data_IF_837705311417
#
_entry.id   IF_837705311417
#
_cell.length_a   1.000
_cell.length_b   1.000
_cell.length_c   1.000
_cell.angle_alpha   90.00
_cell.angle_beta   90.00
_cell.angle_gamma   90.00
#
_symmetry.space_group_name_H-M   'P 1'
#
loop_
_entity.id
_entity.type
_entity.pdbx_description
1 polymer ?
#
# COMPACT_ATOMS: atom_id res chain seq x y z
N UNK A 1 3.09 14.69 -14.10
CA UNK A 1 3.39 14.93 -12.92
C UNK A 1 2.61 14.00 -12.26
N UNK A 2 3.45 12.84 -11.62
CA UNK A 2 2.58 12.23 -10.44
C UNK A 2 2.27 12.76 -9.16
N UNK A 3 1.29 13.09 -8.61
CA UNK A 3 0.76 13.08 -7.30
C UNK A 3 -0.10 12.07 -6.84
N UNK A 4 0.22 11.79 -5.74
CA UNK A 4 -1.12 11.10 -4.52
C UNK A 4 -2.08 12.16 -4.76
N UNK A 5 -3.61 10.68 -4.73
CA UNK A 5 -4.78 11.42 -4.82
C UNK A 5 -5.73 10.88 -3.54
N UNK A 6 -4.95 10.06 -2.80
CA UNK A 6 -5.49 9.54 -2.07
C UNK A 6 -4.19 8.47 -1.10
N UNK A 7 -4.61 9.08 0.29
CA UNK A 7 -3.44 8.42 1.21
C UNK A 7 -4.06 7.51 2.07
N UNK A 8 -3.15 6.77 2.57
CA UNK A 8 -3.52 5.80 3.65
C UNK A 8 -4.16 6.19 4.50
N UNK A 9 -5.53 5.90 5.15
CA UNK A 9 -6.12 6.06 6.54
C UNK A 9 -5.19 5.43 7.68
N UNK A 10 -5.16 6.55 8.64
CA UNK A 10 -4.44 5.86 9.84
C UNK A 10 -5.47 5.65 10.55
N UNK A 11 -5.66 4.37 10.86
CA UNK A 11 -6.33 3.20 11.80
C UNK A 11 -5.91 2.82 12.71
N UNK A 12 -6.72 2.99 13.81
CA UNK A 12 -6.19 1.86 15.15
C UNK A 12 -6.53 0.37 14.64
N UNK A 13 -5.85 -0.64 15.21
CA UNK A 13 -6.49 -2.27 15.05
C UNK A 13 -6.30 -2.90 16.07
N UNK A 14 -7.27 -3.64 16.37
CA UNK A 14 -6.88 -4.79 17.39
C UNK A 14 -6.60 -6.05 16.59
N UNK A 15 -6.00 -7.23 17.26
CA UNK A 15 -5.30 -8.42 17.35
C UNK A 15 -6.34 -9.43 16.86
N UNK A 16 -6.10 -9.98 15.07
CA UNK A 16 -7.36 -11.23 14.74
C UNK A 16 -7.77 -10.11 13.86
N UNK A 17 -8.55 -9.29 13.95
CA UNK A 17 -8.56 -8.01 12.24
C UNK A 17 -8.07 -7.83 11.34
N UNK A 18 -8.70 -7.86 9.96
CA UNK A 18 -7.78 -7.12 9.03
C UNK A 18 -8.09 -5.77 8.24
N UNK A 19 -7.40 -5.21 7.67
CA UNK A 19 -8.03 -4.05 6.61
C UNK A 19 -7.14 -4.25 5.41
N UNK A 20 -7.66 -2.90 5.26
CA UNK A 20 -7.28 -2.34 3.64
C UNK A 20 -6.68 -1.06 3.81
N UNK A 21 -5.30 -0.84 3.48
CA UNK A 21 -5.31 0.87 3.45
C UNK A 21 -4.94 0.89 2.01
N UNK A 22 -5.85 1.78 1.46
CA UNK A 22 -5.90 2.42 0.41
C UNK A 22 -4.35 3.35 -0.19
N UNK A 23 -4.07 3.58 -1.48
CA UNK A 23 -3.76 4.61 -1.62
C UNK A 23 -3.65 4.67 -3.57
N UNK A 24 -4.19 5.57 -3.89
CA UNK A 24 -4.28 6.09 -5.12
C UNK A 24 -3.12 7.10 -5.78
N UNK A 25 -2.65 7.08 -6.82
CA UNK A 25 -2.25 8.23 -7.65
C UNK A 25 -2.49 8.77 -9.02
N UNK A 26 -2.63 9.80 -9.40
CA UNK A 26 -2.67 10.17 -10.44
C UNK A 26 -1.28 10.89 -11.24
N UNK A 27 -1.16 9.86 -12.54
CA UNK A 27 -0.07 9.66 -12.83
C UNK A 27 -0.11 9.92 -15.16
N UNK A 28 0.81 10.03 -15.31
CA UNK A 28 0.60 10.13 -16.82
C UNK A 28 0.58 8.06 -17.51
N UNK A 29 -0.91 8.20 -17.99
CA UNK A 29 -1.64 7.01 -18.10
C UNK A 29 -0.29 6.36 -19.58
N UNK A 30 0.28 7.14 -20.49
CA UNK A 30 1.81 6.23 -20.93
C UNK A 30 2.58 5.75 -20.08
N UNK A 31 3.11 5.84 -18.54
CA UNK A 31 3.73 5.56 -18.42
C UNK A 31 3.37 4.58 -17.06
N UNK A 32 4.23 3.55 -16.57
CA UNK A 32 3.83 2.79 -15.57
C UNK A 32 4.23 3.20 -13.98
N UNK A 33 2.89 2.66 -13.01
CA UNK A 33 3.21 3.35 -11.66
C UNK A 33 3.84 2.34 -11.50
N UNK A 34 4.46 2.18 -10.06
CA UNK A 34 4.95 1.41 -9.22
C UNK A 34 4.53 1.95 -7.81
N UNK A 35 3.95 1.46 -7.01
CA UNK A 35 4.11 1.35 -5.09
C UNK A 35 4.55 0.55 -4.57
N UNK A 36 5.37 1.52 -3.25
CA UNK A 36 5.90 0.78 -2.72
C UNK A 36 5.16 1.21 -0.88
N UNK A 37 5.48 -0.43 -0.13
CA UNK A 37 5.04 -0.08 1.12
C UNK A 37 5.90 -0.27 2.17
N UNK A 38 6.22 0.55 2.82
CA UNK A 38 7.14 0.92 4.24
C UNK A 38 6.24 0.26 5.76
N UNK A 39 6.85 -0.72 6.29
CA UNK A 39 6.67 -0.83 7.69
C UNK A 39 8.03 -0.30 8.49
N UNK A 40 7.76 0.61 9.67
CA UNK A 40 8.48 1.15 10.10
C UNK A 40 9.79 1.87 9.49
N UNK A 41 9.31 2.18 8.17
CA UNK A 41 10.89 2.48 7.31
C UNK A 41 11.46 1.39 6.23
N UNK A 42 10.79 0.34 6.27
CA UNK A 42 11.74 -0.76 5.66
C UNK A 42 10.53 -1.29 4.99
N UNK A 43 10.61 -1.09 3.39
CA UNK A 43 9.99 -2.07 2.57
C UNK A 43 9.52 -2.92 2.86
N UNK A 44 8.17 -3.77 2.78
CA UNK A 44 7.68 -4.85 3.03
C UNK A 44 7.79 -5.89 1.76
N UNK A 45 7.97 -7.21 2.32
CA UNK A 45 8.25 -8.36 1.90
C UNK A 45 7.19 -8.96 1.46
N UNK A 46 6.68 -8.80 0.64
CA UNK A 46 5.07 -9.49 0.51
C UNK A 46 5.01 -11.54 0.33
N UNK A 47 6.29 -11.36 -0.38
CA UNK A 47 6.45 -12.63 -0.71
C UNK A 47 7.01 -13.23 0.61
N UNK A 48 8.06 -12.75 1.65
CA UNK A 48 8.32 -13.39 2.48
C UNK A 48 7.25 -13.18 3.91
N UNK A 49 6.70 -12.22 4.09
CA UNK A 49 5.74 -11.87 4.79
C UNK A 49 3.90 -12.08 4.94
N UNK A 50 4.03 -13.65 3.71
CA UNK A 50 2.58 -13.82 2.96
C UNK A 50 1.61 -14.42 3.67
N UNK A 51 2.14 -13.75 5.04
CA UNK A 51 0.52 -14.57 5.95
C UNK A 51 -0.01 -13.00 6.99
N UNK A 52 0.93 -12.17 6.90
CA UNK A 52 0.44 -11.01 7.59
C UNK A 52 0.02 -9.78 6.51
N UNK A 53 0.88 -9.87 5.15
CA UNK A 53 0.33 -8.57 4.43
C UNK A 53 -0.05 -9.21 3.09
N UNK A 54 -1.12 -8.72 2.22
CA UNK A 54 -0.74 -8.69 0.67
C UNK A 54 -0.86 -7.32 0.22
N UNK A 55 -0.35 -7.95 -1.15
CA UNK A 55 -0.14 -6.57 -1.78
C UNK A 55 -1.88 -6.21 -2.86
N UNK A 56 -2.41 -6.00 -2.69
CA UNK A 56 -3.79 -6.19 -3.23
C UNK A 56 -3.55 -4.84 -4.94
N UNK A 57 -3.84 -5.23 -5.82
CA UNK A 57 -3.15 -4.28 -7.05
C UNK A 57 -5.04 -4.20 -7.70
N UNK A 58 -5.75 -3.19 -8.06
CA UNK A 58 -6.69 -3.28 -8.66
C UNK A 58 -6.80 -2.28 -10.06
#
# INVERSE_FOLDING_TARGET
>A
PTRIELTPKRTELTVGESIVLNCKAIHDASLDVTFYWMLKGQPIDFEKEGGHFESIRA
#
